data_IF_812135797237
#
_entry.id   IF_812135797237
#
_cell.length_a   1.000
_cell.length_b   1.000
_cell.length_c   1.000
_cell.angle_alpha   90.00
_cell.angle_beta   90.00
_cell.angle_gamma   90.00
#
_symmetry.space_group_name_H-M   'P 1'
#
loop_
_entity.id
_entity.type
_entity.pdbx_description
1 polymer ?
#
# COMPACT_ATOMS: atom_id res chain seq x y z
N UNK A 1 0.45 17.07 3.64
CA UNK A 1 -0.68 16.59 4.25
C UNK A 1 -0.53 14.86 3.34
N UNK A 2 -0.55 14.12 4.34
CA UNK A 2 -0.36 12.83 4.28
C UNK A 2 -1.57 12.31 2.97
N UNK A 3 -0.52 11.41 2.28
CA UNK A 3 -1.02 10.75 0.92
C UNK A 3 -1.18 9.06 1.59
N UNK A 4 -2.35 8.42 0.75
CA UNK A 4 -2.01 6.78 0.83
C UNK A 4 -1.59 6.49 -0.33
N UNK A 5 -0.45 5.46 -0.16
CA UNK A 5 0.47 4.77 -1.39
C UNK A 5 -0.86 3.79 -2.44
N UNK A 6 -1.89 3.61 -1.80
CA UNK A 6 -2.83 3.02 -2.78
C UNK A 6 -3.57 4.28 -3.19
N UNK A 7 -4.37 4.27 -4.53
CA UNK A 7 -5.10 4.94 -4.97
C UNK A 7 -5.30 4.70 -6.66
N UNK A 8 -6.79 5.25 -7.31
CA UNK A 8 -6.78 4.91 -8.44
C UNK A 8 -7.48 5.93 -8.99
N UNK A 9 -6.87 6.34 -10.58
CA UNK A 9 -6.69 7.42 -11.48
C UNK A 9 -7.15 6.91 -12.72
N UNK A 10 -8.88 7.54 -13.28
CA UNK A 10 -9.31 7.28 -14.78
C UNK A 10 -9.55 8.70 -15.29
N UNK A 11 -9.04 8.85 -16.73
CA UNK A 11 -9.60 10.14 -17.42
C UNK A 11 -9.77 9.04 -18.71
N UNK A 12 -10.80 10.00 -19.44
CA UNK A 12 -10.82 9.16 -20.63
C UNK A 12 -11.26 10.96 -21.73
N UNK A 13 -10.73 10.41 -22.96
CA UNK A 13 -11.32 11.34 -23.75
C UNK A 13 -11.98 10.80 -25.54
N UNK A 14 -13.10 11.31 -25.64
CA UNK A 14 -14.00 10.34 -26.66
C UNK A 14 -14.25 11.89 -27.55
N UNK A 15 -14.25 11.47 -28.90
CA UNK A 15 -14.21 12.15 -29.95
C UNK A 15 -15.03 11.16 -30.94
N UNK A 16 -15.28 12.16 -32.17
CA UNK A 16 -16.01 11.10 -33.24
C UNK A 16 -15.07 10.11 -34.13
N UNK A 17 -13.73 10.74 -33.92
CA UNK A 17 -12.66 9.76 -34.20
C UNK A 17 -12.09 8.95 -33.69
N UNK A 18 -11.38 8.22 -32.18
CA UNK A 18 -10.95 7.93 -31.84
C UNK A 18 -11.63 8.55 -29.87
N UNK A 19 -11.50 7.12 -28.79
CA UNK A 19 -11.68 7.06 -27.59
C UNK A 19 -10.21 6.57 -27.55
N UNK A 20 -9.95 7.53 -26.33
CA UNK A 20 -8.23 7.04 -25.39
C UNK A 20 -8.96 7.43 -23.84
N UNK A 21 -8.53 6.12 -23.45
CA UNK A 21 -8.44 6.02 -21.52
C UNK A 21 -7.36 5.43 -21.26
N UNK A 22 -6.82 6.72 -20.10
CA UNK A 22 -5.79 6.28 -19.47
C UNK A 22 -6.31 5.58 -17.80
N UNK A 23 -6.14 4.41 -16.94
CA UNK A 23 -6.28 4.51 -16.13
C UNK A 23 -4.79 4.02 -15.17
N UNK A 24 -4.55 4.22 -14.25
CA UNK A 24 -3.62 4.35 -13.23
C UNK A 24 -3.80 3.91 -11.82
N UNK A 25 -3.63 2.61 -11.25
CA UNK A 25 -3.36 2.34 -10.09
C UNK A 25 -2.29 1.75 -9.37
N UNK A 26 -2.48 2.25 -7.99
CA UNK A 26 -1.54 2.28 -7.23
C UNK A 26 -1.05 1.04 -5.82
N UNK A 27 -0.50 0.35 -5.65
CA UNK A 27 -0.36 -0.53 -4.21
C UNK A 27 0.58 -0.35 -3.39
N UNK A 28 0.79 -0.55 -2.17
CA UNK A 28 1.95 -0.34 -1.50
C UNK A 28 3.22 -1.58 -2.24
N UNK A 29 4.13 -0.74 -2.25
CA UNK A 29 5.52 -1.28 -2.32
C UNK A 29 6.24 -0.36 -1.80
N UNK A 30 7.60 -1.24 -1.70
CA UNK A 30 9.45 -0.48 -1.00
C UNK A 30 9.68 0.55 -2.23
N UNK A 31 9.65 0.29 -3.29
CA UNK A 31 10.15 1.10 -4.01
C UNK A 31 8.90 1.87 -5.03
N UNK A 32 9.57 2.74 -5.87
CA UNK A 32 8.68 2.83 -7.12
C UNK A 32 8.81 2.29 -8.59
N UNK A 33 7.76 1.37 -8.64
CA UNK A 33 7.51 0.28 -9.28
C UNK A 33 6.63 0.49 -10.45
N UNK A 34 7.20 1.03 -11.61
CA UNK A 34 6.40 1.27 -12.50
C UNK A 34 6.02 0.73 -13.44
N UNK A 35 5.25 -0.18 -13.93
CA UNK A 35 4.78 -1.12 -15.13
C UNK A 35 3.80 -0.11 -16.05
N UNK A 36 3.63 0.01 -17.50
CA UNK A 36 3.18 0.27 -18.30
C UNK A 36 2.50 -0.56 -19.24
N UNK A 37 1.33 -0.49 -19.73
CA UNK A 37 0.82 -1.31 -20.60
C UNK A 37 0.15 -0.43 -21.87
N UNK A 38 0.44 -0.19 -23.37
CA UNK A 38 -0.07 0.46 -23.88
C UNK A 38 0.11 0.41 -25.48
N UNK A 39 -0.76 0.21 -26.25
CA UNK A 39 -0.41 0.12 -27.84
C UNK A 39 0.98 0.91 -28.31
N UNK A 40 1.20 0.01 -29.22
CA UNK A 40 2.62 0.21 -29.78
C UNK A 40 3.00 1.61 -30.51
N UNK A 41 2.16 2.24 -30.91
CA UNK A 41 1.90 3.31 -31.30
C UNK A 41 2.58 4.83 -30.30
N UNK A 42 2.25 3.89 -29.26
CA UNK A 42 2.92 4.98 -27.68
C UNK A 42 3.80 4.80 -27.15
N UNK A 43 4.81 3.60 -27.85
CA UNK A 43 6.02 3.25 -27.36
C UNK A 43 7.26 3.93 -27.79
N UNK A 44 7.01 5.14 -28.22
CA UNK A 44 8.27 6.26 -28.49
C UNK A 44 8.11 7.18 -27.59
N UNK A 45 6.60 7.41 -26.71
CA UNK A 45 6.54 8.47 -25.87
C UNK A 45 6.35 7.81 -24.48
N UNK A 46 7.22 6.61 -24.55
CA UNK A 46 7.26 5.80 -22.88
C UNK A 46 8.17 6.66 -22.12
N UNK A 47 9.36 6.99 -22.06
CA UNK A 47 10.43 7.47 -21.48
C UNK A 47 9.56 9.06 -20.74
N UNK A 48 8.37 10.27 -21.62
CA UNK A 48 7.90 11.02 -21.44
C UNK A 48 6.65 10.69 -20.26
N UNK A 49 5.82 9.73 -20.53
CA UNK A 49 5.11 9.50 -19.73
C UNK A 49 5.38 8.76 -18.27
N UNK A 50 6.31 8.20 -18.20
CA UNK A 50 7.01 7.42 -17.03
C UNK A 50 8.01 9.04 -16.23
N UNK A 51 8.59 9.77 -16.75
CA UNK A 51 8.58 11.17 -15.96
C UNK A 51 7.67 11.75 -15.73
N UNK A 52 6.35 11.95 -16.76
CA UNK A 52 5.08 12.74 -15.80
C UNK A 52 4.84 12.03 -14.60
N UNK A 53 4.25 10.69 -14.77
CA UNK A 53 3.93 10.22 -13.69
C UNK A 53 5.04 10.17 -12.61
N UNK A 54 6.20 10.12 -12.52
CA UNK A 54 6.80 10.79 -11.28
C UNK A 54 6.75 11.77 -10.62
N UNK A 55 6.38 12.51 -11.57
CA UNK A 55 5.50 14.13 -10.44
C UNK A 55 5.01 13.67 -9.71
N UNK A 56 3.80 12.74 -9.70
CA UNK A 56 2.46 12.36 -9.07
C UNK A 56 2.87 11.01 -7.86
N UNK A 57 4.02 10.47 -8.13
CA UNK A 57 4.50 9.25 -6.90
C UNK A 57 5.62 9.13 -7.12
N UNK A 58 6.13 9.59 -5.65
CA UNK A 58 8.03 8.89 -5.07
C UNK A 58 7.99 7.55 -4.92
N UNK A 59 6.79 6.63 -4.32
CA UNK A 59 6.63 5.12 -4.02
C UNK A 59 5.69 4.80 -4.50
N UNK A 60 6.01 3.08 -4.26
CA UNK A 60 4.77 2.11 -4.48
C UNK A 60 5.04 1.73 -5.79
N UNK A 61 3.75 0.22 -6.08
CA UNK A 61 4.11 -0.37 -7.54
C UNK A 61 2.45 0.67 -8.47
N UNK A 62 2.79 1.11 -9.53
CA UNK A 62 2.35 1.69 -10.00
C UNK A 62 1.48 1.14 -11.56
N UNK A 63 0.49 0.90 -11.65
CA UNK A 63 0.31 0.01 -12.91
C UNK A 63 -0.18 1.36 -14.11
N UNK A 64 -0.08 1.49 -14.85
CA UNK A 64 -0.85 2.14 -16.01
C UNK A 64 -0.90 1.57 -17.28
N UNK A 65 -2.52 1.87 -17.30
CA UNK A 65 -2.97 1.25 -19.12
C UNK A 65 -3.69 2.01 -19.31
N UNK A 66 -2.81 2.31 -21.00
CA UNK A 66 -3.53 3.14 -21.48
C UNK A 66 -4.61 1.88 -22.77
N UNK A 67 -5.57 2.23 -23.52
CA UNK A 67 -6.49 2.12 -24.42
C UNK A 67 -7.00 3.16 -25.67
N UNK A 68 -6.38 2.70 -26.33
CA UNK A 68 -6.84 3.80 -27.50
C UNK A 68 -7.65 2.79 -28.63
N UNK A 69 -9.01 3.29 -28.91
CA UNK A 69 -9.72 2.63 -29.97
C UNK A 69 -9.93 3.60 -30.72
N UNK A 70 -9.58 3.40 -32.26
CA UNK A 70 -9.74 4.56 -33.28
C UNK A 70 -11.24 4.04 -33.66
N UNK A 71 -11.84 5.37 -34.41
CA UNK A 71 -13.47 5.29 -34.80
C UNK A 71 -13.03 5.71 -36.11
N UNK A 72 -12.23 6.27 -36.60
CA UNK A 72 -12.04 6.67 -37.90
C UNK A 72 -12.41 5.24 -38.79
N UNK A 73 -12.79 4.75 -40.10
CA UNK A 73 -13.13 3.93 -40.60
C UNK A 73 -11.52 3.48 -40.54
N UNK A 74 -11.01 2.34 -40.44
CA UNK A 74 -9.81 1.57 -41.15
C UNK A 74 -9.80 1.64 -42.42
N UNK A 75 -10.14 2.65 -43.67
CA UNK A 75 -9.69 2.32 -45.01
C UNK A 75 -8.40 2.00 -44.81
N UNK A 76 -7.76 1.42 -43.97
CA UNK A 76 -6.33 1.08 -44.02
C UNK A 76 -6.59 0.05 -44.65
N UNK A 77 -5.76 0.09 -46.08
CA UNK A 77 -5.80 -0.57 -47.47
C UNK A 77 -5.34 -1.95 -46.73
N UNK A 78 -6.05 -3.12 -46.52
CA UNK A 78 -5.10 -4.32 -46.80
C UNK A 78 -4.51 -4.68 -48.12
N UNK A 79 -2.86 -4.48 -48.06
CA UNK A 79 -1.88 -4.20 -48.93
C UNK A 79 -1.58 -5.52 -49.21
N UNK A 80 -1.18 -6.16 -50.39
CA UNK A 80 -0.58 -7.30 -50.92
C UNK A 80 1.08 -6.79 -51.35
N UNK A 81 2.09 -7.63 -50.12
CA UNK A 81 3.49 -7.27 -50.26
C UNK A 81 3.41 -8.19 -51.80
N UNK A 82 3.47 -8.28 -53.06
CA UNK A 82 4.06 -8.78 -54.28
C UNK A 82 5.17 -9.24 -53.92
N UNK A 83 6.37 -8.40 -53.76
CA UNK A 83 7.35 -8.83 -53.77
C UNK A 83 7.86 -10.02 -53.00
N UNK A 84 7.08 -10.07 -51.90
CA UNK A 84 7.02 -11.43 -51.30
C UNK A 84 6.15 -12.61 -51.62
N UNK A 85 5.39 -12.25 -52.07
CA UNK A 85 4.58 -12.81 -52.72
C UNK A 85 5.27 -13.47 -54.02
N UNK A 86 5.87 -12.68 -54.66
CA UNK A 86 6.62 -13.32 -55.96
C UNK A 86 7.99 -14.37 -55.45
N UNK A 87 8.57 -14.15 -54.37
CA UNK A 87 9.74 -14.82 -53.26
C UNK A 87 9.14 -16.35 -53.61
N UNK A 88 8.17 -16.06 -52.71
CA UNK A 88 7.66 -17.46 -52.17
C UNK A 88 7.14 -18.21 -53.20
N UNK A 89 6.32 -17.76 -54.36
CA UNK A 89 6.16 -18.74 -55.15
C UNK A 89 7.38 -19.15 -56.12
N UNK A 90 8.48 -17.94 -56.29
CA UNK A 90 9.40 -18.49 -56.86
C UNK A 90 10.35 -20.14 -55.47
N UNK A 91 10.34 -19.64 -54.93
CA UNK A 91 10.86 -21.08 -53.02
C UNK A 91 9.83 -22.24 -53.86
N UNK A 92 8.94 -22.23 -53.80
CA UNK A 92 7.38 -23.32 -54.20
C UNK A 92 7.91 -23.70 -55.39
N UNK A 93 8.23 -23.08 -56.33
CA UNK A 93 8.62 -23.41 -57.85
C UNK A 93 9.69 -24.76 -57.95
N UNK A 94 10.75 -24.06 -56.99
CA UNK A 94 12.43 -24.56 -56.91
C UNK A 94 11.92 -25.85 -56.04
N UNK A 95 11.35 -25.90 -55.51
CA UNK A 95 11.32 -27.17 -54.56
C UNK A 95 10.70 -28.35 -54.91
N UNK A 96 9.33 -27.44 -56.03
CA UNK A 96 9.09 -28.79 -56.76
C UNK A 96 9.70 -29.58 -57.67
N UNK A 97 10.32 -28.54 -58.48
CA UNK A 97 11.45 -28.86 -59.53
C UNK A 97 13.02 -29.95 -58.60
N UNK A 98 13.32 -29.28 -57.72
CA UNK A 98 14.19 -29.87 -56.62
C UNK A 98 14.39 -31.54 -56.25
N UNK A 99 12.62 -30.98 -55.43
CA UNK A 99 12.21 -32.62 -54.76
C UNK A 99 11.66 -33.54 -55.26
N UNK A 100 10.99 -33.12 -56.61
CA UNK A 100 9.93 -33.79 -57.71
C UNK A 100 8.36 -33.87 -56.48
N UNK A 101 7.90 -32.70 -56.04
CA UNK A 101 7.19 -32.88 -54.99
C UNK A 101 6.03 -32.06 -56.07
N UNK A 102 4.38 -32.14 -56.30
CA UNK A 102 3.51 -31.50 -56.38
C UNK A 102 3.38 -30.13 -55.68
N UNK A 103 3.22 -29.10 -56.54
CA UNK A 103 2.50 -27.84 -56.75
C UNK A 103 1.12 -28.00 -56.23
N UNK A 104 1.04 -27.71 -54.59
CA UNK A 104 -0.56 -27.34 -53.94
C UNK A 104 -0.67 -25.95 -53.40
N UNK A 105 0.30 -25.32 -53.47
CA UNK A 105 0.13 -23.79 -52.95
C UNK A 105 -0.97 -23.34 -53.88
N UNK A 106 -1.95 -23.22 -52.73
CA UNK A 106 -3.76 -22.07 -53.40
C UNK A 106 -3.59 -20.95 -52.33
N UNK A 107 -4.30 -19.69 -52.80
CA UNK A 107 -4.35 -18.56 -52.10
C UNK A 107 -4.75 -18.54 -50.97
N UNK A 108 -5.30 -19.06 -50.41
CA UNK A 108 -5.33 -19.40 -48.74
C UNK A 108 -4.14 -19.88 -48.47
N UNK A 109 -3.29 -20.37 -48.82
CA UNK A 109 -1.68 -21.00 -48.41
C UNK A 109 -0.85 -19.50 -48.20
N UNK A 110 -1.02 -18.87 -49.51
CA UNK A 110 -0.36 -17.65 -49.63
C UNK A 110 -0.72 -16.47 -48.69
N UNK A 111 -2.58 -16.29 -48.61
CA UNK A 111 -3.02 -15.58 -47.53
C UNK A 111 -2.10 -15.76 -45.58
N UNK A 112 -1.93 -16.67 -46.03
CA UNK A 112 -1.29 -17.04 -44.44
C UNK A 112 0.09 -17.10 -43.82
N UNK A 113 0.49 -17.00 -44.88
CA UNK A 113 2.55 -16.73 -45.27
C UNK A 113 2.56 -15.60 -44.48
N UNK A 114 3.96 -15.23 -43.87
CA UNK A 114 4.31 -13.91 -43.01
C UNK A 114 4.82 -13.00 -43.91
N UNK A 115 4.33 -11.49 -43.27
CA UNK A 115 4.20 -10.69 -44.31
C UNK A 115 4.06 -10.73 -45.26
N UNK A 116 2.95 -11.55 -46.23
CA UNK A 116 1.97 -11.35 -47.49
C UNK A 116 0.87 -10.26 -47.72
N UNK A 117 0.38 -10.26 -45.90
CA UNK A 117 -0.28 -9.17 -46.04
C UNK A 117 0.34 -8.36 -45.26
N UNK A 118 0.09 -6.91 -45.30
CA UNK A 118 0.12 -5.95 -44.58
C UNK A 118 -1.13 -4.91 -44.44
N UNK A 119 -1.43 -4.35 -43.56
CA UNK A 119 -2.42 -3.71 -42.79
C UNK A 119 -1.64 -2.75 -42.26
N UNK A 120 -1.70 -1.29 -43.35
CA UNK A 120 -1.26 0.06 -43.33
C UNK A 120 -2.43 0.90 -42.04
N UNK A 121 -2.05 1.03 -40.88
CA UNK A 121 -2.18 2.16 -40.58
C UNK A 121 -2.19 3.21 -40.28
N UNK A 122 -3.35 3.97 -40.67
CA UNK A 122 -3.15 5.33 -41.13
C UNK A 122 -1.70 6.23 -40.20
N UNK A 123 -0.94 6.89 -41.16
CA UNK A 123 -0.16 8.02 -39.97
C UNK A 123 -0.87 8.96 -39.55
N UNK A 124 -1.17 9.11 -38.29
CA UNK A 124 -1.54 10.12 -37.51
C UNK A 124 -0.57 10.90 -37.20
N UNK A 125 -0.59 12.04 -37.30
CA UNK A 125 0.52 13.03 -36.78
C UNK A 125 0.77 13.06 -35.30
N UNK A 126 1.82 12.86 -35.12
CA UNK A 126 2.65 12.17 -33.88
C UNK A 126 2.27 13.40 -32.74
N UNK A 127 2.78 14.66 -33.47
CA UNK A 127 2.40 15.74 -32.43
C UNK A 127 1.30 15.70 -31.80
N UNK A 128 0.06 15.66 -32.75
CA UNK A 128 -1.55 15.66 -32.71
C UNK A 128 -2.05 14.75 -31.02
N UNK A 129 -1.30 13.18 -31.68
CA UNK A 129 -1.44 12.34 -30.64
C UNK A 129 -0.75 12.47 -29.22
N UNK A 130 0.62 12.63 -29.57
CA UNK A 130 1.32 13.34 -28.19
C UNK A 130 0.45 13.99 -27.37
N UNK A 131 -0.02 15.25 -28.02
CA UNK A 131 -0.91 16.34 -27.27
C UNK A 131 -2.09 15.94 -26.12
N UNK A 132 -2.97 14.95 -27.38
CA UNK A 132 -3.91 14.41 -26.84
C UNK A 132 -3.45 13.03 -25.59
N UNK A 133 -2.73 12.87 -25.48
CA UNK A 133 -1.80 11.14 -24.51
C UNK A 133 -1.80 12.40 -23.74
N UNK A 134 -1.22 12.71 -23.62
CA UNK A 134 -0.44 13.85 -22.64
C UNK A 134 -1.52 14.96 -21.58
N UNK A 135 -2.45 15.78 -21.92
CA UNK A 135 -3.35 16.06 -21.68
C UNK A 135 -3.96 15.02 -21.06
N UNK A 136 -4.84 13.83 -21.32
CA UNK A 136 -5.34 12.84 -20.94
C UNK A 136 -4.59 11.72 -19.81
N UNK A 137 -2.81 11.94 -19.73
CA UNK A 137 -2.27 11.54 -19.05
C UNK A 137 -2.61 12.22 -17.42
N UNK A 138 -2.65 13.48 -17.84
CA UNK A 138 -2.14 14.50 -17.05
C UNK A 138 -3.55 14.73 -16.22
N UNK A 139 -4.53 14.41 -16.93
CA UNK A 139 -5.83 14.40 -16.16
C UNK A 139 -6.32 13.47 -15.16
N UNK A 140 -5.50 11.98 -15.64
CA UNK A 140 -5.41 10.46 -14.76
C UNK A 140 -4.69 11.12 -13.62
N UNK A 141 -3.59 11.05 -13.46
CA UNK A 141 -2.97 11.58 -12.43
C UNK A 141 -3.19 12.34 -11.50
N UNK A 142 -4.02 13.83 -12.04
CA UNK A 142 -4.53 14.65 -11.51
C UNK A 142 -5.84 13.62 -10.33
N UNK A 143 -6.78 13.12 -11.07
CA UNK A 143 -7.81 12.46 -10.51
C UNK A 143 -7.08 11.16 -9.52
N UNK A 144 -5.85 10.64 -9.60
CA UNK A 144 -5.38 9.63 -8.99
C UNK A 144 -4.72 10.52 -7.98
N UNK A 145 -3.99 11.28 -8.10
CA UNK A 145 -3.70 12.07 -6.83
C UNK A 145 -4.47 12.65 -5.38
N UNK A 146 -5.54 13.14 -6.04
CA UNK A 146 -7.02 13.76 -5.45
C UNK A 146 -7.46 12.20 -4.69
N UNK A 147 -7.54 10.86 -5.15
CA UNK A 147 -7.86 9.73 -4.71
C UNK A 147 -6.90 9.55 -3.60
N UNK A 148 -5.75 9.94 -3.76
CA UNK A 148 -5.10 9.32 -2.48
C UNK A 148 -4.80 10.66 -1.33
N UNK A 149 -5.63 11.91 -1.92
CA UNK A 149 -5.14 12.77 -0.69
C UNK A 149 -5.94 12.45 0.02
N UNK A 150 -7.52 12.40 -0.43
CA UNK A 150 -9.17 11.74 0.27
C UNK A 150 -8.61 10.34 1.32
N UNK A 151 -8.01 9.37 0.65
CA UNK A 151 -7.57 8.03 1.02
C UNK A 151 -6.79 8.36 2.61
N UNK A 152 -5.65 9.11 2.31
CA UNK A 152 -4.71 9.77 3.21
C UNK A 152 -5.07 10.68 4.51
N UNK A 153 -6.33 11.52 4.14
CA UNK A 153 -7.03 12.17 5.11
C UNK A 153 -8.38 11.09 5.94
N UNK A 154 -8.53 10.56 5.42
CA UNK A 154 -9.37 9.32 5.89
C UNK A 154 -7.90 8.12 7.20
N UNK A 155 -7.29 7.87 6.85
CA UNK A 155 -6.41 7.33 7.22
C UNK A 155 -5.72 8.05 8.49
N UNK A 156 -5.34 9.20 8.05
CA UNK A 156 -5.32 10.32 9.23
C UNK A 156 -6.13 10.30 10.36
N UNK A 157 -7.22 10.50 10.10
CA UNK A 157 -8.47 10.40 11.40
C UNK A 157 -8.40 9.41 11.40
N UNK A 158 -8.28 7.89 10.81
CA UNK A 158 -8.37 6.70 11.51
C UNK A 158 -7.27 6.40 12.58
N UNK A 159 -6.17 6.88 12.37
CA UNK A 159 -4.81 7.09 13.15
C UNK A 159 -4.85 7.73 14.22
N UNK A 160 -5.62 9.08 14.28
CA UNK A 160 -6.06 9.87 15.46
C UNK A 160 -6.87 9.28 16.28
N UNK A 161 -7.95 8.41 16.13
CA UNK A 161 -8.64 8.06 16.85
C UNK A 161 -8.30 7.31 17.77
N UNK A 162 -7.72 6.51 17.21
CA UNK A 162 -6.53 5.19 18.07
C UNK A 162 -5.38 5.90 18.72
N UNK A 163 -4.68 6.94 18.38
CA UNK A 163 -3.58 7.30 19.34
C UNK A 163 -4.72 7.79 20.56
N UNK A 164 -6.15 8.08 20.53
CA UNK A 164 -6.88 9.17 21.91
C UNK A 164 -6.72 7.64 22.46
N UNK A 165 -7.54 6.76 21.76
CA UNK A 165 -8.02 5.63 22.49
C UNK A 165 -6.47 4.67 23.41
N UNK A 166 -5.47 4.51 22.94
CA UNK A 166 -4.39 4.67 23.45
C UNK A 166 -4.10 5.24 24.78
N UNK A 167 -4.05 6.86 24.39
CA UNK A 167 -3.78 7.92 25.22
C UNK A 167 -4.96 7.40 26.59
N UNK A 168 -5.92 7.43 26.72
CA UNK A 168 -7.29 7.09 27.39
C UNK A 168 -7.01 5.71 28.45
N UNK A 169 -6.74 4.52 27.35
CA UNK A 169 -6.51 3.40 27.65
C UNK A 169 -5.29 2.89 28.66
N UNK A 170 -4.03 4.02 28.42
CA UNK A 170 -2.88 4.38 29.34
C UNK A 170 -3.26 4.85 30.47
N UNK A 171 -4.16 5.82 30.50
CA UNK A 171 -4.69 6.65 32.01
C UNK A 171 -5.51 5.66 32.50
N UNK A 172 -6.32 4.56 32.09
CA UNK A 172 -6.70 4.09 32.69
C UNK A 172 -6.15 2.60 33.72
N UNK A 173 -4.67 2.93 32.78
CA UNK A 173 -3.81 1.56 33.80
C UNK A 173 -3.59 2.26 34.85
N UNK A 174 -3.07 3.58 34.93
CA UNK A 174 -2.22 4.67 35.71
C UNK A 174 -3.41 4.55 36.59
N UNK A 175 -4.70 4.86 36.37
CA UNK A 175 -5.70 5.10 37.51
C UNK A 175 -5.85 3.50 38.39
N UNK A 176 -5.94 2.77 37.68
CA UNK A 176 -6.14 1.22 38.11
C UNK A 176 -4.83 0.62 39.26
N UNK A 177 -3.76 1.03 38.77
CA UNK A 177 -2.33 0.59 39.63
C UNK A 177 -2.15 0.54 40.99
N UNK A 178 -2.78 1.56 41.09
CA UNK A 178 -2.31 1.87 42.80
C UNK A 178 -3.85 1.37 43.68
N UNK A 179 -4.72 0.76 43.34
CA UNK A 179 -5.64 -0.31 43.77
C UNK A 179 -5.82 -1.31 43.89
N UNK A 180 -4.81 -2.05 42.91
CA UNK A 180 -4.23 -2.88 42.60
C UNK A 180 -2.88 -3.43 44.04
N UNK A 181 -2.13 -2.16 44.51
CA UNK A 181 -1.51 -2.69 45.40
C UNK A 181 -2.24 -3.11 46.64
N UNK A 182 -3.34 -2.27 47.03
CA UNK A 182 -4.18 -2.04 48.19
C UNK A 182 -5.23 -3.33 48.72
N UNK A 183 -5.61 -3.71 47.28
CA UNK A 183 -6.14 -5.05 47.06
C UNK A 183 -5.09 -6.21 47.71
N UNK A 184 -3.68 -6.25 46.56
CA UNK A 184 -2.88 -7.12 47.33
C UNK A 184 -2.56 -7.04 49.00
N UNK A 185 -2.18 -6.15 49.46
CA UNK A 185 -2.14 -5.90 50.90
C UNK A 185 -3.22 -6.54 51.73
N UNK A 186 -4.69 -5.87 51.25
CA UNK A 186 -5.52 -6.61 52.00
C UNK A 186 -5.74 -8.03 51.60
N UNK A 187 -5.53 -8.49 50.61
CA UNK A 187 -5.88 -10.20 50.48
C UNK A 187 -4.44 -10.71 51.33
N UNK A 188 -3.39 -10.68 51.11
CA UNK A 188 -2.16 -11.05 51.91
C UNK A 188 -2.26 -10.51 53.37
N UNK A 189 -2.83 -9.74 54.06
CA UNK A 189 -3.32 -9.47 55.60
C UNK A 189 -4.39 -10.54 55.89
N UNK A 190 -5.51 -10.96 55.28
CA UNK A 190 -6.33 -11.63 55.49
C UNK A 190 -6.15 -13.25 55.52
N UNK A 191 -5.02 -13.74 54.47
CA UNK A 191 -4.81 -15.33 54.34
C UNK A 191 -3.30 -15.40 55.22
N UNK A 192 -2.79 -14.16 55.70
CA UNK A 192 -1.71 -14.33 56.83
C UNK A 192 -3.04 -14.61 58.40
N UNK A 193 -3.73 -13.72 58.42
CA UNK A 193 -4.56 -14.06 59.74
C UNK A 193 -5.06 -15.68 59.85
N UNK A 194 -5.45 -15.81 58.65
CA UNK A 194 -6.15 -17.32 58.38
C UNK A 194 -5.14 -18.12 58.69
N UNK A 195 -3.91 -18.37 58.19
CA UNK A 195 -3.09 -19.25 58.45
C UNK A 195 -2.24 -19.12 59.68
N UNK A 196 -2.31 -18.54 60.67
CA UNK A 196 -1.72 -17.91 61.61
C UNK A 196 -2.31 -18.09 62.92
N UNK A 197 -3.77 -18.59 62.98
CA UNK A 197 -5.17 -18.80 63.95
C UNK A 197 -4.72 -18.05 65.18
N UNK A 198 -4.51 -16.82 65.26
CA UNK A 198 -4.55 -15.95 66.25
C UNK A 198 -2.94 -15.33 66.50
N UNK A 199 -1.74 -16.04 66.04
CA UNK A 199 -0.45 -15.30 66.29
C UNK A 199 -0.39 -13.83 65.39
N UNK A 200 -0.01 -13.16 66.23
CA UNK A 200 1.00 -12.02 65.17
C UNK A 200 1.69 -12.09 64.59
N UNK A 201 1.82 -11.58 63.20
CA UNK A 201 3.13 -10.99 62.38
C UNK A 201 3.62 -10.02 62.51
N UNK A 202 4.85 -9.39 62.74
CA UNK A 202 5.54 -8.38 62.52
C UNK A 202 4.77 -7.50 61.39
N UNK A 203 4.43 -6.17 61.81
CA UNK A 203 4.20 -5.08 60.31
C UNK A 203 5.34 -4.95 59.12
N UNK A 204 6.23 -5.43 59.41
CA UNK A 204 7.61 -4.90 59.13
C UNK A 204 7.37 -6.08 57.75
N UNK A 205 7.08 -7.28 58.08
CA UNK A 205 7.02 -8.06 57.10
C UNK A 205 6.47 -8.46 55.93
N UNK A 206 5.06 -8.00 56.37
CA UNK A 206 4.02 -7.45 55.59
C UNK A 206 4.70 -6.11 54.48
N UNK A 207 4.78 -4.89 55.30
CA UNK A 207 5.41 -4.01 54.37
C UNK A 207 6.62 -4.51 53.51
N UNK A 208 7.31 -5.46 54.02
CA UNK A 208 8.55 -5.92 52.85
C UNK A 208 7.99 -6.44 51.70
N UNK A 209 6.65 -7.55 52.29
CA UNK A 209 6.18 -8.00 51.16
C UNK A 209 5.40 -7.57 49.61
N UNK A 210 4.76 -6.74 50.60
CA UNK A 210 4.02 -5.83 49.86
C UNK A 210 5.00 -4.80 48.90
N UNK A 211 6.30 -4.35 49.53
CA UNK A 211 7.12 -3.21 48.37
C UNK A 211 7.75 -4.34 47.31
N UNK A 212 8.14 -5.52 47.41
CA UNK A 212 8.79 -6.45 46.61
C UNK A 212 8.05 -6.44 46.03
N UNK A 213 6.67 -6.72 46.11
CA UNK A 213 5.36 -7.14 44.82
C UNK A 213 5.24 -5.92 43.91
N UNK A 214 5.06 -4.34 44.72
CA UNK A 214 4.88 -3.18 44.47
C UNK A 214 6.17 -3.04 43.12
N UNK A 215 7.58 -3.57 43.54
CA UNK A 215 8.54 -3.60 42.16
C UNK A 215 8.11 -4.15 41.41
N UNK A 216 7.29 -5.62 41.55
CA UNK A 216 7.65 -6.70 40.79
C UNK A 216 6.57 -6.50 39.41
N UNK A 217 5.45 -5.34 39.90
CA UNK A 217 4.13 -5.37 39.38
C UNK A 217 4.34 -3.86 38.92
N UNK A 218 5.48 -2.99 39.14
CA UNK A 218 6.02 -1.68 38.42
C UNK A 218 5.57 -1.28 37.34
N UNK A 219 4.97 -0.49 36.52
CA UNK A 219 4.74 -0.72 35.12
C UNK A 219 4.71 1.36 35.31
N UNK A 220 5.03 1.76 35.91
CA UNK A 220 5.19 3.65 36.00
C UNK A 220 6.07 3.79 35.07
N UNK A 221 7.17 3.10 34.25
CA UNK A 221 8.06 3.66 33.88
C UNK A 221 7.64 3.32 32.16
N UNK A 222 7.07 2.13 31.81
CA UNK A 222 6.19 1.52 31.11
C UNK A 222 4.92 2.67 30.47
N UNK A 223 4.20 3.22 30.99
CA UNK A 223 3.22 3.93 31.15
C UNK A 223 3.61 5.39 30.59
N UNK A 224 4.57 6.39 31.16
CA UNK A 224 5.58 7.29 31.35
C UNK A 224 6.35 6.94 29.38
N UNK A 225 7.07 6.31 29.21
CA UNK A 225 7.59 6.01 28.18
C UNK A 225 5.99 5.74 26.65
N UNK A 226 5.62 4.68 27.31
CA UNK A 226 4.26 4.60 26.26
C UNK A 226 3.60 6.06 25.93
N UNK A 227 3.47 6.79 27.00
CA UNK A 227 2.82 8.03 26.77
C UNK A 227 3.67 9.08 26.41
N UNK A 228 5.00 9.29 26.11
CA UNK A 228 6.12 9.95 25.47
C UNK A 228 6.04 9.41 24.07
N UNK A 229 5.82 8.13 23.61
CA UNK A 229 5.87 7.57 22.60
C UNK A 229 4.48 7.77 21.18
N UNK A 230 3.59 7.60 22.00
CA UNK A 230 2.16 8.02 21.43
C UNK A 230 1.89 9.24 21.37
N UNK A 231 2.56 10.37 21.93
CA UNK A 231 2.99 11.74 21.78
C UNK A 231 3.36 12.46 20.68
N UNK A 232 5.01 11.45 20.55
CA UNK A 232 5.69 11.68 19.46
C UNK A 232 5.25 11.13 17.99
N UNK A 233 4.16 10.07 18.35
CA UNK A 233 3.53 9.60 17.11
C UNK A 233 2.46 10.77 16.50
N UNK A 234 1.79 11.43 17.19
CA UNK A 234 0.67 12.36 16.69
C UNK A 234 1.47 13.32 16.51
N UNK A 235 2.92 14.17 17.17
CA UNK A 235 3.57 15.03 16.60
C UNK A 235 3.59 14.86 14.73
N UNK A 236 4.71 13.37 15.30
CA UNK A 236 5.30 13.25 13.87
C UNK A 236 3.77 13.17 12.66
N UNK A 237 3.14 12.93 12.66
CA UNK A 237 1.63 13.05 12.06
C UNK A 237 1.17 13.96 11.37
N UNK A 238 2.01 15.17 12.22
CA UNK A 238 1.16 16.33 11.51
C UNK A 238 2.36 16.94 10.37
N UNK A 239 3.41 16.19 10.16
CA UNK A 239 4.40 16.67 9.20
C UNK A 239 4.37 16.09 7.99
N UNK A 240 4.92 16.51 7.21
CA UNK A 240 4.20 16.95 5.79
C UNK A 240 5.49 15.56 4.53
N UNK A 241 6.26 14.76 5.41
CA UNK A 241 7.44 14.35 4.05
C UNK A 241 7.79 13.32 5.28
N UNK A 242 7.69 12.03 4.52
CA UNK A 242 9.01 11.35 5.42
C UNK A 242 8.84 10.26 5.88
N UNK A 243 7.39 10.50 6.96
CA UNK A 243 6.67 9.69 7.98
C UNK A 243 7.16 8.82 8.61
N UNK A 244 6.55 7.87 7.52
CA UNK A 244 6.23 6.42 7.83
C UNK A 244 7.35 5.35 8.24
N UNK A 245 8.52 6.09 8.47
CA UNK A 245 9.61 4.67 8.73
C UNK A 245 9.53 5.18 10.57
N UNK A 246 9.66 6.61 10.55
CA UNK A 246 9.45 7.08 11.94
C UNK A 246 8.10 6.69 12.69
N UNK A 247 7.16 6.22 12.20
CA UNK A 247 5.71 6.04 12.62
C UNK A 247 6.07 4.62 13.03
N UNK A 248 6.81 3.82 12.10
CA UNK A 248 6.83 2.42 12.28
C UNK A 248 8.00 2.24 13.33
N UNK A 249 8.50 2.52 13.39
CA UNK A 249 10.01 2.03 14.76
C UNK A 249 8.92 2.85 15.66
N UNK A 250 7.94 4.32 16.09
CA UNK A 250 7.26 4.66 17.15
C UNK A 250 6.26 3.42 17.20
N UNK A 251 5.51 2.89 16.23
CA UNK A 251 4.25 1.99 16.69
C UNK A 251 5.03 0.23 17.58
N UNK A 252 6.48 -0.36 17.29
CA UNK A 252 7.74 -0.90 17.54
C UNK A 252 7.85 -0.67 18.94
N UNK A 253 8.06 0.74 19.55
CA UNK A 253 8.35 1.24 20.77
C UNK A 253 7.50 1.08 21.53
N UNK A 254 6.06 1.52 21.30
CA UNK A 254 4.82 1.21 21.77
C UNK A 254 4.58 -0.10 22.01
N UNK A 255 4.46 -1.22 21.15
CA UNK A 255 4.15 -2.41 21.10
C UNK A 255 5.41 -2.75 22.54
N UNK A 256 6.17 -2.85 22.25
CA UNK A 256 7.41 -3.01 23.56
C UNK A 256 7.31 -2.82 24.75
N UNK A 257 6.62 -1.23 24.82
CA UNK A 257 6.17 -0.81 26.42
C UNK A 257 4.88 -1.60 26.75
N UNK A 258 4.01 -1.85 25.65
CA UNK A 258 2.30 -2.66 26.14
C UNK A 258 2.73 -3.96 26.34
N UNK A 259 3.96 -4.75 25.56
CA UNK A 259 4.28 -6.12 26.17
C UNK A 259 5.01 -6.10 27.56
N UNK A 260 5.66 -5.29 27.78
CA UNK A 260 6.52 -5.14 29.15
C UNK A 260 4.79 -5.17 30.02
N UNK A 261 3.84 -3.91 30.00
CA UNK A 261 3.09 -3.82 31.05
C UNK A 261 2.29 -4.88 31.28
N UNK A 262 1.41 -5.83 30.13
CA UNK A 262 1.08 -7.09 30.10
C UNK A 262 1.92 -8.64 30.54
N UNK A 263 3.02 -8.34 30.69
CA UNK A 263 3.50 -9.57 31.10
C UNK A 263 4.16 -9.01 32.76
N UNK A 264 4.26 -7.56 33.41
CA UNK A 264 4.10 -7.44 34.75
C UNK A 264 2.67 -8.09 35.34
N UNK A 265 1.81 -7.68 34.55
CA UNK A 265 0.53 -7.16 35.02
C UNK A 265 0.05 -8.59 35.73
N UNK A 266 -0.58 -8.83 36.69
CA UNK A 266 -1.06 -9.46 37.37
C UNK A 266 -2.94 -9.32 37.96
N UNK A 267 -2.93 -8.08 37.76
CA UNK A 267 -5.00 -7.56 37.54
C UNK A 267 -5.03 -7.81 36.31
N UNK A 268 -6.37 -8.34 36.33
CA UNK A 268 -7.27 -8.87 34.96
C UNK A 268 -7.41 -7.79 34.17
N UNK A 269 -7.93 -6.76 34.96
CA UNK A 269 -8.00 -5.10 34.34
C UNK A 269 -6.91 -4.71 33.41
N UNK A 270 -6.13 -4.55 34.00
CA UNK A 270 -4.83 -3.99 33.71
C UNK A 270 -4.35 -5.10 32.59
N UNK A 271 -4.08 -6.02 32.54
CA UNK A 271 -4.53 -7.43 31.46
C UNK A 271 -5.11 -6.48 30.23
N UNK A 272 -6.24 -7.03 30.25
CA UNK A 272 -7.47 -6.70 29.38
C UNK A 272 -6.78 -5.21 28.68
N UNK A 273 -6.47 -3.85 29.34
CA UNK A 273 -6.17 -2.78 28.59
C UNK A 273 -4.69 -2.79 28.13
N UNK A 274 -3.98 -3.40 28.81
CA UNK A 274 -2.65 -3.85 27.77
C UNK A 274 -2.97 -4.47 26.58
N UNK A 275 -3.65 -5.85 26.29
CA UNK A 275 -4.15 -6.65 25.08
C UNK A 275 -5.17 -5.45 23.99
N UNK A 276 -5.86 -4.42 24.49
CA UNK A 276 -6.10 -3.65 23.95
C UNK A 276 -5.47 -2.41 23.19
N UNK A 277 -4.21 -2.00 23.86
CA UNK A 277 -3.18 -1.12 23.79
C UNK A 277 -2.90 -1.79 22.45
N UNK A 278 -2.13 -3.13 22.83
CA UNK A 278 -1.15 -4.19 21.61
C UNK A 278 -2.26 -3.84 20.13
N UNK A 279 -3.24 -4.20 20.55
CA UNK A 279 -4.45 -4.75 19.44
C UNK A 279 -4.36 -3.54 18.64
N UNK A 280 -4.32 -2.12 19.34
CA UNK A 280 -4.70 -1.08 18.38
C UNK A 280 -3.54 -0.81 17.66
N UNK A 281 -2.38 -0.70 18.40
CA UNK A 281 -0.82 -0.37 18.03
C UNK A 281 -0.50 -1.08 17.04
N UNK A 282 -0.93 -2.46 16.78
CA UNK A 282 -0.83 -3.38 15.51
C UNK A 282 -2.01 -2.88 14.14
N UNK A 283 -2.94 -2.30 14.64
CA UNK A 283 -3.94 -1.66 13.59
C UNK A 283 -3.39 -0.48 12.96
N UNK A 284 -3.09 0.78 14.08
CA UNK A 284 -1.88 1.89 13.44
C UNK A 284 -0.78 1.16 12.93
N UNK A 285 -0.13 -0.08 12.92
CA UNK A 285 0.81 0.06 12.41
C UNK A 285 0.79 -0.30 10.49
N UNK A 286 -0.43 -1.44 10.23
CA UNK A 286 -0.83 -1.43 9.87
C UNK A 286 -1.16 -0.75 8.49
N UNK A 287 -2.09 0.49 9.23
CA UNK A 287 -2.09 1.49 8.54
C UNK A 287 -0.99 2.88 8.20
N UNK A 288 -0.15 2.76 8.69
CA UNK A 288 0.86 3.50 8.84
C UNK A 288 1.97 2.99 7.53
N UNK A 289 1.68 1.71 7.15
CA UNK A 289 2.47 0.82 5.81
C UNK A 289 1.93 1.20 4.63
N UNK A 290 0.74 2.25 4.96
CA UNK A 290 -0.43 2.84 3.73
C UNK A 290 0.06 4.12 3.50
N UNK A 291 0.73 4.82 4.44
CA UNK A 291 1.38 6.28 4.10
C UNK A 291 2.46 6.38 3.46
N UNK A 292 2.43 8.03 2.74
CA UNK A 292 3.84 8.45 2.09
C UNK A 292 4.19 9.75 2.48
#
# INVERSE_FOLDING_TARGET
MIKSMTGFGRAEEITGDYKLSIEIKSVNHRYLDLNIKMPRRFFPFEAEIRNIVKEYVSRGKVDLFINYLDFKDKAGGVYLNKNIVEKYLDIGNELCEEYNIFDDLKVSHILNLPDVISIDEPKLDEEEIKAILFKVLKNACASFYNTRLTEGEKLFEDVNSKIELLLSTTKDIQERYPAVLEEYKSKLILKVNELLNGASIEDNRIATEVTLYADKICVDEEVVRLISHINAMSDEMKLDTGIGRKLDFLAQEMNREANTILSKSTDLNIANYAIILKTEIEKIREQIQNIE
#
